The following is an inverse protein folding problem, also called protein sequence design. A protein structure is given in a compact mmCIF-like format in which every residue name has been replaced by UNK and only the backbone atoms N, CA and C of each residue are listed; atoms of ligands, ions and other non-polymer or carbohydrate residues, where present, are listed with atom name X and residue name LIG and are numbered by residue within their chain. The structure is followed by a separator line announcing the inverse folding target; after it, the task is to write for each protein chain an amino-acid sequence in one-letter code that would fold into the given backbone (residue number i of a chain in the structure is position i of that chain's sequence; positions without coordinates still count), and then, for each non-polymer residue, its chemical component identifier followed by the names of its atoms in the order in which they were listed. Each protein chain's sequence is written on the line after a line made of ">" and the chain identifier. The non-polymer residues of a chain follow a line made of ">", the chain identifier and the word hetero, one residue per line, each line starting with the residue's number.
data_IF_084642615406
#
_entry.id   IF_084642615406
#
_cell.length_a   1.000
_cell.length_b   1.000
_cell.length_c   1.000
_cell.angle_alpha   90.00
_cell.angle_beta   90.00
_cell.angle_gamma   90.00
#
_symmetry.space_group_name_H-M   'P 1'
#
loop_
_entity.id
_entity.type
_entity.pdbx_description
1 polymer ?
#
# COMPACT_ATOMS: atom_id res chain seq x y z
N UNK A 1 -7.95 -10.91 -9.39
CA UNK A 1 -7.13 -12.30 -8.55
C UNK A 1 -5.97 -12.22 -9.23
N UNK A 2 -4.72 -12.72 -7.98
CA UNK A 2 -3.34 -12.39 -9.07
C UNK A 2 -2.82 -13.24 -9.57
N UNK A 3 -2.28 -13.44 -10.72
CA UNK A 3 -1.30 -14.44 -11.45
C UNK A 3 -0.67 -14.17 -11.45
N UNK A 4 0.31 -15.03 -11.57
CA UNK A 4 2.18 -14.99 -11.22
C UNK A 4 1.76 -16.57 -12.78
N UNK A 5 3.04 -15.64 -13.51
CA UNK A 5 3.55 -16.90 -14.64
C UNK A 5 4.71 -17.84 -14.35
N UNK A 6 5.02 -18.65 -13.98
CA UNK A 6 6.23 -19.37 -13.92
C UNK A 6 6.63 -19.89 -14.89
N UNK A 7 7.98 -20.10 -15.15
CA UNK A 7 8.56 -20.09 -16.53
C UNK A 7 9.46 -21.51 -16.34
N UNK A 8 9.81 -22.52 -17.30
CA UNK A 8 10.07 -23.26 -17.27
C UNK A 8 11.73 -23.39 -16.49
N UNK A 9 12.28 -24.17 -15.41
CA UNK A 9 13.65 -23.55 -14.95
C UNK A 9 13.63 -22.29 -14.01
N UNK A 10 12.31 -21.47 -13.68
CA UNK A 10 12.60 -20.76 -12.22
C UNK A 10 12.45 -21.60 -11.10
N UNK A 11 13.41 -21.26 -10.17
CA UNK A 11 12.78 -21.54 -8.61
C UNK A 11 11.87 -21.65 -7.90
N UNK A 12 11.00 -22.32 -7.58
CA UNK A 12 9.49 -22.24 -6.97
C UNK A 12 9.07 -20.73 -5.62
N UNK A 13 10.82 -20.75 -5.00
CA UNK A 13 11.21 -19.62 -3.71
C UNK A 13 10.94 -18.56 -4.27
N UNK A 14 11.55 -18.24 -5.94
CA UNK A 14 11.29 -17.08 -6.45
C UNK A 14 10.04 -16.65 -6.76
N UNK A 15 9.21 -17.92 -7.14
CA UNK A 15 7.91 -17.55 -7.91
C UNK A 15 6.67 -16.70 -6.32
N UNK A 16 7.13 -17.79 -5.42
CA UNK A 16 6.58 -17.08 -4.27
C UNK A 16 7.03 -16.04 -3.92
N UNK A 17 8.25 -15.36 -3.49
CA UNK A 17 8.40 -14.04 -3.09
C UNK A 17 7.82 -13.02 -4.19
N UNK A 18 7.59 -13.41 -5.38
CA UNK A 18 7.35 -12.57 -6.24
C UNK A 18 5.52 -12.29 -6.12
N UNK A 19 4.87 -13.25 -5.84
CA UNK A 19 3.78 -13.36 -5.58
C UNK A 19 3.41 -12.59 -4.47
N UNK A 20 3.99 -12.70 -3.07
CA UNK A 20 3.92 -12.21 -2.17
C UNK A 20 4.36 -10.61 -2.22
N UNK A 21 5.34 -10.51 -3.27
CA UNK A 21 5.21 -8.91 -3.42
C UNK A 21 4.64 -8.07 -4.19
N UNK A 22 3.81 -9.00 -5.13
CA UNK A 22 2.41 -8.68 -6.21
C UNK A 22 1.10 -8.08 -5.06
N UNK A 23 0.98 -9.48 -3.90
CA UNK A 23 -0.23 -9.54 -2.91
C UNK A 23 -0.10 -7.94 -1.93
N UNK A 24 1.33 -8.04 -1.31
CA UNK A 24 1.64 -6.59 -0.77
C UNK A 24 1.29 -5.60 -1.32
N UNK A 25 1.62 -5.39 -2.75
CA UNK A 25 1.55 -4.12 -3.45
C UNK A 25 0.11 -3.75 -3.56
N UNK A 26 -0.81 -4.87 -3.27
CA UNK A 26 -2.10 -4.66 -3.71
C UNK A 26 -2.71 -4.24 -2.65
N UNK A 27 -2.24 -3.92 -1.68
CA UNK A 27 -2.49 -3.69 -0.61
C UNK A 27 -4.25 -4.12 0.14
N UNK A 28 -4.14 -5.39 0.04
CA UNK A 28 -5.30 -5.81 0.66
C UNK A 28 -5.79 -5.43 1.89
N UNK A 29 -4.88 -6.42 2.29
CA UNK A 29 -4.78 -6.49 3.99
C UNK A 29 -4.88 -4.75 4.58
N UNK A 30 -4.09 -3.83 3.62
CA UNK A 30 -4.77 -2.53 4.26
C UNK A 30 -5.87 -2.07 4.33
N UNK A 31 -6.88 -2.64 3.21
CA UNK A 31 -7.81 -2.18 3.14
C UNK A 31 -8.99 -3.29 4.33
N UNK A 32 -8.55 -4.68 4.22
CA UNK A 32 -9.36 -4.99 5.40
C UNK A 32 -9.45 -4.59 6.26
N UNK A 33 -7.73 -4.56 7.31
CA UNK A 33 -7.78 -3.13 8.30
C UNK A 33 -8.54 -2.28 8.57
N UNK A 34 -8.83 -1.70 7.24
CA UNK A 34 -9.47 -0.25 7.27
C UNK A 34 -10.94 -0.11 7.22
N UNK A 35 -11.14 -1.48 6.85
CA UNK A 35 -12.81 -1.75 6.99
C UNK A 35 -13.63 -2.59 8.14
N UNK A 36 -12.67 -2.90 8.81
CA UNK A 36 -13.14 -3.48 10.20
C UNK A 36 -13.87 -2.57 10.98
N UNK A 37 -13.67 -1.71 10.76
CA UNK A 37 -14.33 -0.60 11.90
C UNK A 37 -14.94 0.76 10.65
N UNK A 38 -16.22 0.96 11.34
CA UNK A 38 -16.69 2.48 10.66
C UNK A 38 -15.90 3.81 11.09
N UNK A 39 -15.35 4.28 9.94
CA UNK A 39 -14.56 5.85 10.02
C UNK A 39 -15.54 6.72 9.77
N UNK A 40 -16.11 7.61 10.66
CA UNK A 40 -16.95 9.17 10.03
C UNK A 40 -16.15 9.62 9.14
N UNK A 41 -16.90 10.18 8.33
CA UNK A 41 -16.13 10.41 7.26
C UNK A 41 -15.28 12.29 7.60
N UNK A 42 -15.65 12.35 8.44
CA UNK A 42 -15.29 13.75 8.97
C UNK A 42 -13.72 13.45 9.60
N UNK A 43 -13.37 12.45 10.40
CA UNK A 43 -12.14 11.74 10.54
C UNK A 43 -11.31 11.14 9.76
N UNK A 44 -11.83 10.32 8.11
CA UNK A 44 -10.95 10.49 7.54
C UNK A 44 -11.04 11.49 6.49
N UNK A 45 -11.48 12.76 6.54
CA UNK A 45 -11.20 14.09 5.79
C UNK A 45 -10.09 14.77 6.44
N UNK A 46 -10.13 14.60 8.17
CA UNK A 46 -9.23 15.05 8.82
C UNK A 46 -7.84 15.05 8.94
N UNK A 47 -8.01 13.69 8.76
CA UNK A 47 -6.09 12.71 8.01
C UNK A 47 -5.68 12.81 6.87
N UNK A 48 -6.66 13.35 6.18
CA UNK A 48 -6.49 13.30 4.76
C UNK A 48 -5.26 14.91 4.77
N UNK A 49 -6.00 15.80 5.33
CA UNK A 49 -5.60 17.25 5.39
C UNK A 49 -4.10 17.13 6.05
N UNK A 50 -3.96 16.39 6.99
CA UNK A 50 -2.90 17.04 8.04
C UNK A 50 -1.86 16.00 7.52
N UNK A 51 -1.96 14.96 6.51
CA UNK A 51 -1.25 14.10 6.01
C UNK A 51 -0.48 14.93 4.47
N UNK A 52 -1.09 15.78 3.88
CA UNK A 52 -0.87 16.63 2.64
C UNK A 52 -0.08 17.88 3.29
N UNK A 53 -0.20 18.66 4.51
CA UNK A 53 0.29 19.50 5.30
C UNK A 53 1.60 18.97 5.46
N UNK A 54 1.48 17.79 6.35
CA UNK A 54 3.04 17.27 6.27
C UNK A 54 4.02 16.83 4.97
N UNK A 55 3.15 16.42 4.08
CA UNK A 55 4.08 16.23 2.97
C UNK A 55 4.62 17.43 1.97
N UNK A 56 3.74 18.84 2.41
CA UNK A 56 3.64 19.83 1.59
C UNK A 56 5.52 20.47 1.99
N UNK A 57 5.34 20.32 3.97
CA UNK A 57 6.14 20.78 4.90
C UNK A 57 7.75 20.04 4.41
N UNK A 58 8.21 18.77 3.99
CA UNK A 58 9.03 17.88 3.84
C UNK A 58 9.30 17.96 2.14
N UNK A 59 8.86 18.65 1.73
CA UNK A 59 8.96 19.00 0.63
C UNK A 59 9.42 20.55 0.76
N UNK A 60 8.86 21.03 1.10
CA UNK A 60 9.33 22.79 1.02
C UNK A 60 11.24 22.41 1.87
N UNK A 61 10.96 21.71 2.45
CA UNK A 61 12.95 21.31 3.06
C UNK A 61 13.53 21.04 2.56
N UNK A 62 13.36 19.45 1.91
CA UNK A 62 13.94 19.28 0.91
C UNK A 62 14.31 19.72 -0.57
N UNK A 63 13.57 20.81 -0.67
CA UNK A 63 13.70 22.06 -1.97
C UNK A 63 14.36 23.14 -1.28
N UNK A 64 15.47 23.23 -0.13
CA UNK A 64 15.97 23.99 0.29
C UNK A 64 17.40 23.77 0.22
#
# INVERSE_FOLDING_TARGET
>A
MIIVQIKDNESVDRALKRFKKKFERTGVLKELRRRTFFQKPSITKRKQKEKAVYKQTMYATDNY
#
